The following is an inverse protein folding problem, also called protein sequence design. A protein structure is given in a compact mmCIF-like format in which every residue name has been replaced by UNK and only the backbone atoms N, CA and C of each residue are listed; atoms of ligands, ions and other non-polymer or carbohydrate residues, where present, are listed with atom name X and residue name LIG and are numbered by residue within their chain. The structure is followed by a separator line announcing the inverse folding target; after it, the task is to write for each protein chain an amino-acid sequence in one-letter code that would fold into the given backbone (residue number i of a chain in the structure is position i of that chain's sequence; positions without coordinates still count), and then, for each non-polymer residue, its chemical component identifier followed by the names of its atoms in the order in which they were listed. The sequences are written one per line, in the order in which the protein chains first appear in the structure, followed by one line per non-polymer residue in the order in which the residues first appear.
data_IF_165797729280
#
_entry.id   IF_165797729280
#
_cell.length_a   1.000
_cell.length_b   1.000
_cell.length_c   1.000
_cell.angle_alpha   90.00
_cell.angle_beta   90.00
_cell.angle_gamma   90.00
#
_symmetry.space_group_name_H-M   'P 1'
#
loop_
_entity.id
_entity.type
_entity.pdbx_description
1 polymer ?
#
# COMPACT_ATOMS: atom_id res chain seq x y z
N UNK A 1 -33.18 10.45 72.25
CA UNK A 1 -31.69 10.10 71.97
C UNK A 1 -30.99 9.40 70.76
N UNK A 2 -30.27 9.31 69.72
CA UNK A 2 -30.22 8.09 69.17
C UNK A 2 -30.95 7.72 67.82
N UNK A 3 -31.60 8.78 66.85
CA UNK A 3 -32.11 8.22 65.61
C UNK A 3 -31.48 9.14 64.57
N UNK A 4 -30.25 9.79 64.78
CA UNK A 4 -29.60 11.04 63.74
C UNK A 4 -28.89 10.94 63.23
N UNK A 5 -28.04 10.09 62.54
CA UNK A 5 -26.53 9.55 62.28
C UNK A 5 -26.13 8.50 61.52
N UNK A 6 -27.07 8.33 60.86
CA UNK A 6 -26.96 7.24 59.44
C UNK A 6 -27.16 7.29 58.04
N UNK A 7 -27.76 8.99 57.67
CA UNK A 7 -27.88 8.91 56.95
C UNK A 7 -27.19 9.90 55.79
N UNK A 8 -25.57 9.96 56.24
CA UNK A 8 -24.87 10.81 55.76
C UNK A 8 -23.26 10.46 54.72
N UNK A 9 -23.46 8.82 54.78
CA UNK A 9 -22.31 7.57 54.18
C UNK A 9 -22.61 7.60 53.22
N UNK A 10 -23.74 7.82 52.90
CA UNK A 10 -24.16 6.81 51.10
C UNK A 10 -24.53 7.92 49.72
N UNK A 11 -24.10 9.19 50.15
CA UNK A 11 -24.03 9.84 49.01
C UNK A 11 -22.45 10.54 48.37
N UNK A 12 -21.50 9.59 48.69
CA UNK A 12 -20.10 10.19 48.21
C UNK A 12 -19.63 9.34 47.27
N UNK A 13 -19.78 8.04 46.28
CA UNK A 13 -19.65 6.92 46.26
C UNK A 13 -20.01 6.61 44.83
N UNK A 14 -21.12 7.95 44.17
CA UNK A 14 -22.05 7.43 42.72
C UNK A 14 -21.06 8.59 42.20
N UNK A 15 -20.09 9.63 42.04
CA UNK A 15 -19.74 10.19 41.47
C UNK A 15 -18.59 10.18 40.74
N UNK A 16 -17.96 9.37 40.91
CA UNK A 16 -16.63 8.95 40.61
C UNK A 16 -16.23 8.33 38.94
N UNK A 17 -17.54 7.26 38.60
CA UNK A 17 -17.81 6.23 37.60
C UNK A 17 -18.24 6.77 36.62
N UNK A 18 -18.72 8.26 36.42
CA UNK A 18 -19.15 8.95 34.94
C UNK A 18 -18.11 9.81 34.46
N UNK A 19 -16.84 9.82 34.70
CA UNK A 19 -15.53 10.61 34.14
C UNK A 19 -14.95 9.40 33.37
N UNK A 20 -14.64 8.27 33.67
CA UNK A 20 -14.30 6.69 32.90
C UNK A 20 -14.48 6.31 31.80
N UNK A 21 -16.05 6.53 31.73
CA UNK A 21 -16.55 6.06 30.54
C UNK A 21 -16.39 7.09 28.96
N UNK A 22 -16.50 8.13 29.13
CA UNK A 22 -16.68 9.22 27.78
C UNK A 22 -15.16 9.06 27.32
N UNK A 23 -14.25 8.78 27.93
CA UNK A 23 -12.89 8.51 26.55
C UNK A 23 -12.84 7.30 26.01
N UNK A 24 -13.22 6.23 26.68
CA UNK A 24 -13.38 4.53 25.51
C UNK A 24 -13.83 4.77 24.21
N UNK A 25 -15.22 5.51 24.37
CA UNK A 25 -15.74 5.44 23.08
C UNK A 25 -14.97 6.07 21.41
N UNK A 26 -14.34 7.49 22.05
CA UNK A 26 -13.96 7.99 20.68
C UNK A 26 -12.54 7.26 20.56
N UNK A 27 -11.87 6.78 21.57
CA UNK A 27 -10.79 5.92 20.72
C UNK A 27 -10.90 4.98 19.90
N UNK A 28 -12.28 4.18 20.15
CA UNK A 28 -12.56 3.24 19.51
C UNK A 28 -13.16 3.51 18.16
N UNK A 29 -13.86 4.70 17.54
CA UNK A 29 -14.86 5.18 16.49
C UNK A 29 -13.29 5.34 15.52
N UNK A 30 -12.28 5.85 15.75
CA UNK A 30 -10.99 5.93 14.44
C UNK A 30 -9.95 4.76 14.51
N UNK A 31 -10.08 3.82 15.59
CA UNK A 31 -9.39 2.47 14.95
C UNK A 31 -9.90 1.65 13.93
N UNK A 32 -11.06 2.03 13.97
CA UNK A 32 -12.37 0.97 12.54
C UNK A 32 -11.75 1.73 11.66
N UNK A 33 -11.58 0.64 10.70
CA UNK A 33 -11.29 0.71 9.27
C UNK A 33 -13.18 1.03 8.84
N UNK A 34 -13.20 2.09 7.96
CA UNK A 34 -14.33 2.35 7.07
C UNK A 34 -14.03 2.88 5.57
N UNK A 35 -14.99 2.60 4.89
CA UNK A 35 -14.95 2.25 3.38
C UNK A 35 -16.12 3.23 2.59
N UNK A 36 -15.27 3.61 1.97
CA UNK A 36 -15.87 4.91 1.00
C UNK A 36 -15.43 5.22 -0.56
N UNK A 37 -16.36 5.43 -0.96
CA UNK A 37 -16.03 6.10 -2.72
C UNK A 37 -16.00 7.10 -2.92
N UNK A 38 -15.03 7.81 -3.93
CA UNK A 38 -14.49 9.28 -4.37
C UNK A 38 -14.59 9.41 -5.73
N UNK A 39 -15.03 10.35 -6.30
CA UNK A 39 -14.98 10.63 -8.06
C UNK A 39 -13.29 11.43 -7.93
N UNK A 40 -12.20 10.45 -9.09
CA UNK A 40 -11.43 11.21 -9.48
C UNK A 40 -10.90 11.07 -10.83
N UNK A 41 -10.64 11.98 -10.98
CA UNK A 41 -10.00 11.37 -12.81
C UNK A 41 -11.85 11.23 -13.18
N UNK A 42 -12.21 10.15 -14.34
CA UNK A 42 -12.27 9.64 -15.15
C UNK A 42 -13.21 8.02 -13.76
N UNK A 43 -12.55 7.94 -13.13
CA UNK A 43 -13.10 7.04 -11.65
C UNK A 43 -13.76 7.29 -10.63
N UNK A 44 -14.55 6.27 -10.51
CA UNK A 44 -15.14 6.18 -8.80
C UNK A 44 -13.98 5.60 -7.84
N UNK A 45 -12.90 5.88 -7.09
CA UNK A 45 -12.40 5.85 -6.61
C UNK A 45 -12.65 4.76 -5.16
N UNK A 46 -12.86 3.55 -5.45
CA UNK A 46 -13.06 3.37 -3.37
C UNK A 46 -11.62 3.15 -3.07
N UNK A 47 -12.05 3.20 -1.26
CA UNK A 47 -10.73 3.55 -0.88
C UNK A 47 -11.05 3.05 0.71
N UNK A 48 -10.09 2.32 1.20
CA UNK A 48 -10.32 2.39 2.98
C UNK A 48 -9.73 3.56 3.66
N UNK A 49 -10.37 4.00 4.96
CA UNK A 49 -9.95 5.08 5.97
C UNK A 49 -9.35 4.54 7.04
N UNK A 50 -8.73 4.69 7.94
CA UNK A 50 -8.88 4.68 9.53
C UNK A 50 -7.97 5.96 9.82
N UNK A 51 -8.13 5.96 11.64
CA UNK A 51 -7.36 6.64 12.16
C UNK A 51 -7.97 8.10 12.40
N UNK A 52 -7.42 9.34 13.10
CA UNK A 52 -7.80 10.01 13.21
C UNK A 52 -7.53 11.23 11.87
N UNK A 53 -8.75 12.07 11.54
CA UNK A 53 -8.10 12.86 10.04
C UNK A 53 -7.21 13.78 10.40
N UNK A 54 -7.11 14.27 11.96
CA UNK A 54 -5.97 15.36 12.44
C UNK A 54 -4.40 14.79 12.81
N UNK A 55 -4.44 13.61 12.87
CA UNK A 55 -3.01 13.17 12.73
C UNK A 55 -2.21 13.00 11.31
N UNK A 56 -1.13 12.85 11.14
CA UNK A 56 -0.09 12.62 10.34
C UNK A 56 -0.84 11.10 9.29
N UNK A 57 -0.57 11.78 7.80
CA UNK A 57 -1.00 10.70 7.18
C UNK A 57 -0.59 10.08 6.27
N UNK A 58 -0.89 8.91 5.74
CA UNK A 58 0.03 7.71 5.43
C UNK A 58 -0.93 7.22 3.88
N UNK A 59 -0.58 7.74 2.96
CA UNK A 59 -0.80 6.93 1.93
C UNK A 59 -0.55 5.72 1.70
N UNK A 60 -1.31 4.80 1.32
CA UNK A 60 -0.92 3.46 1.20
C UNK A 60 -1.43 2.89 -0.45
N UNK A 61 -0.42 2.68 -0.87
CA UNK A 61 -0.23 2.49 -2.53
C UNK A 61 0.01 1.20 -2.37
N UNK A 62 -1.49 0.05 -3.07
CA UNK A 62 -0.94 -1.23 -3.50
C UNK A 62 -0.19 -1.73 -4.55
N UNK A 63 -0.03 -2.82 -4.83
CA UNK A 63 0.03 -3.30 -6.07
C UNK A 63 -0.32 -4.41 -6.94
N UNK A 64 0.16 -5.42 -8.12
CA UNK A 64 -0.58 -6.40 -8.50
C UNK A 64 -0.58 -7.96 -7.70
N UNK A 65 -1.26 -8.31 -8.02
CA UNK A 65 -2.86 -8.06 -7.90
C UNK A 65 -3.65 -7.94 -7.10
N UNK A 66 -3.20 -7.25 -5.90
CA UNK A 66 -3.68 -7.00 -4.77
C UNK A 66 -4.53 -5.34 -5.01
N UNK A 67 -4.85 -5.20 -3.57
CA UNK A 67 -6.29 -3.84 -3.88
C UNK A 67 -5.54 -3.29 -2.30
N UNK A 68 -6.91 -2.65 -1.93
CA UNK A 68 -6.48 -1.96 -0.70
C UNK A 68 -6.53 -3.02 0.45
N UNK A 69 -7.12 -3.79 0.37
CA UNK A 69 -7.20 -5.51 1.80
C UNK A 69 -6.00 -5.43 1.29
N UNK A 70 -5.02 -5.00 0.60
CA UNK A 70 -3.82 -6.17 1.67
C UNK A 70 -3.53 -5.48 2.74
N UNK A 71 -4.00 -4.16 3.48
CA UNK A 71 -3.56 -3.33 4.26
C UNK A 71 -4.59 -3.65 5.66
N UNK A 72 -5.31 -4.83 5.35
CA UNK A 72 -6.52 -5.03 6.03
C UNK A 72 -6.01 -5.46 7.80
N UNK A 73 -4.81 -6.07 7.92
CA UNK A 73 -3.67 -6.27 9.35
C UNK A 73 -2.97 -4.93 9.61
N UNK A 74 -2.64 -3.99 8.82
CA UNK A 74 -1.49 -3.24 8.89
C UNK A 74 -2.57 -2.11 9.53
N UNK A 75 -3.22 -1.34 9.01
CA UNK A 75 -3.89 -0.69 9.50
C UNK A 75 -4.69 -0.26 10.81
N UNK A 76 -5.26 -1.71 11.16
CA UNK A 76 -5.52 -1.40 12.61
C UNK A 76 -4.50 -1.52 13.77
N UNK A 77 -3.53 -1.96 12.98
CA UNK A 77 -1.96 -0.94 14.27
C UNK A 77 -1.45 0.42 14.29
N UNK A 78 -1.48 1.07 13.36
CA UNK A 78 -1.38 2.06 12.90
C UNK A 78 -2.36 3.45 12.99
N UNK A 79 -3.45 3.00 13.20
CA UNK A 79 -4.75 3.87 13.37
C UNK A 79 -4.90 4.97 14.18
N UNK A 80 -3.82 4.40 15.59
CA UNK A 80 -4.40 5.29 16.53
C UNK A 80 -2.97 5.57 16.88
N UNK A 81 -1.83 6.05 15.53
CA UNK A 81 -0.93 7.00 15.93
C UNK A 81 -1.22 7.54 14.58
N UNK A 82 -1.65 7.45 13.09
CA UNK A 82 -2.04 7.77 11.79
C UNK A 82 -3.09 7.65 10.96
N UNK A 83 -3.43 8.82 10.45
CA UNK A 83 -4.25 9.19 9.20
C UNK A 83 -3.61 8.12 8.46
N UNK A 84 -4.94 7.19 7.95
CA UNK A 84 -4.80 5.99 6.93
C UNK A 84 -5.41 5.55 5.85
N UNK A 85 -5.75 6.19 4.70
CA UNK A 85 -5.37 6.13 3.46
C UNK A 85 -5.59 4.96 2.54
N UNK A 86 -5.95 4.26 2.13
CA UNK A 86 -5.85 3.08 1.58
C UNK A 86 -6.67 3.28 0.07
N UNK A 87 -6.39 3.39 -1.40
CA UNK A 87 -6.96 3.45 -2.31
C UNK A 87 -6.92 2.24 -3.00
N UNK A 88 -7.91 2.11 -3.50
CA UNK A 88 -8.14 0.75 -4.81
C UNK A 88 -7.85 1.70 -6.24
N UNK A 89 -6.29 1.41 -6.82
CA UNK A 89 -6.19 2.02 -7.90
C UNK A 89 -7.03 1.35 -9.45
N UNK A 90 -6.87 2.05 -10.28
CA UNK A 90 -7.58 2.20 -11.36
C UNK A 90 -7.71 0.86 -12.20
N UNK A 91 -8.22 -0.13 -12.21
CA UNK A 91 -8.35 -1.76 -12.79
C UNK A 91 -8.24 -2.60 -11.54
N UNK A 92 -7.94 -2.14 -10.31
CA UNK A 92 -8.06 -2.94 -9.20
C UNK A 92 -9.17 -3.23 -8.54
N UNK A 93 -9.30 -4.09 -7.55
CA UNK A 93 -10.07 -3.94 -6.33
C UNK A 93 -11.85 -3.35 -6.98
N UNK A 94 -12.50 -2.52 -5.62
CA UNK A 94 -13.78 -1.93 -5.90
C UNK A 94 -14.02 -1.01 -6.80
N UNK A 95 -12.48 -0.15 -7.54
CA UNK A 95 -12.68 0.96 -7.99
C UNK A 95 -13.79 0.38 -9.46
N UNK A 96 -14.52 1.92 -9.65
CA UNK A 96 -14.91 1.71 -10.85
C UNK A 96 -14.36 2.31 -11.83
N UNK A 97 -13.43 1.69 -12.60
CA UNK A 97 -12.59 2.94 -14.09
C UNK A 97 -13.33 2.07 -14.97
N UNK A 98 -13.15 3.36 -16.24
CA UNK A 98 -13.57 3.36 -18.17
C UNK A 98 -13.03 2.10 -18.32
N UNK A 99 -13.70 1.41 -19.37
CA UNK A 99 -13.29 -0.26 -20.20
C UNK A 99 -12.33 0.34 -20.69
N UNK A 100 -11.70 -0.69 -21.70
CA UNK A 100 -10.09 -1.03 -22.22
C UNK A 100 -10.44 0.22 -23.45
N UNK A 101 -11.87 -0.29 -24.74
CA UNK A 101 -12.47 0.79 -25.27
C UNK A 101 -12.12 2.26 -25.32
N UNK A 102 -12.18 2.78 -24.24
CA UNK A 102 -12.74 4.05 -23.66
C UNK A 102 -10.91 5.13 -22.59
N UNK A 103 -10.62 3.97 -22.18
CA UNK A 103 -8.89 4.28 -21.35
C UNK A 103 -7.53 3.04 -21.72
N UNK A 104 -6.79 3.62 -22.07
CA UNK A 104 -5.48 3.30 -22.19
C UNK A 104 -4.86 2.50 -21.10
N UNK A 105 -4.80 1.87 -20.31
CA UNK A 105 -4.20 1.12 -18.82
C UNK A 105 -2.79 1.31 -19.10
N UNK A 106 -2.18 2.12 -18.49
CA UNK A 106 -0.90 2.79 -18.48
C UNK A 106 -0.20 3.20 -16.54
N UNK A 107 0.69 3.43 -16.50
CA UNK A 107 0.91 3.55 -15.32
C UNK A 107 0.99 4.95 -15.05
N UNK A 108 1.03 6.40 -15.83
CA UNK A 108 0.58 7.31 -15.93
C UNK A 108 -0.53 7.38 -15.46
N UNK A 109 -1.32 6.82 -16.34
CA UNK A 109 -2.89 6.76 -16.11
C UNK A 109 -2.92 6.61 -14.65
N UNK A 110 -2.55 5.55 -14.12
CA UNK A 110 -3.14 5.22 -12.33
C UNK A 110 -2.15 6.41 -11.41
N UNK A 111 -1.10 7.14 -11.97
CA UNK A 111 -0.70 8.17 -11.31
C UNK A 111 -1.07 9.72 -11.36
N UNK A 112 -1.83 9.93 -12.76
CA UNK A 112 -2.57 10.89 -12.61
C UNK A 112 -4.05 10.71 -12.22
N UNK A 113 -4.25 9.24 -12.13
CA UNK A 113 -5.95 8.90 -11.37
C UNK A 113 -5.50 9.36 -9.94
N UNK A 114 -4.68 8.79 -9.33
CA UNK A 114 -4.24 8.60 -7.77
C UNK A 114 -3.96 10.46 -7.44
N UNK A 115 -2.76 11.22 -8.36
CA UNK A 115 -3.05 12.37 -8.17
C UNK A 115 -4.29 13.37 -8.25
N UNK A 116 -5.20 12.81 -8.69
CA UNK A 116 -6.48 13.62 -8.55
C UNK A 116 -7.27 12.68 -7.74
N UNK A 117 -6.79 11.74 -6.57
CA UNK A 117 -7.43 11.37 -5.45
C UNK A 117 -7.18 12.18 -4.43
N UNK A 118 -5.62 12.55 -4.57
CA UNK A 118 -4.85 13.00 -3.09
C UNK A 118 -5.65 14.40 -3.33
N UNK A 119 -6.03 14.64 -4.65
CA UNK A 119 -6.85 16.25 -4.62
C UNK A 119 -7.74 16.14 -4.25
N UNK A 120 -8.77 15.36 -4.42
CA UNK A 120 -10.00 15.33 -4.29
C UNK A 120 -10.37 15.53 -2.77
N UNK A 121 -9.30 14.45 -1.93
CA UNK A 121 -9.27 14.45 -0.54
C UNK A 121 -8.27 15.41 0.54
N UNK A 122 -8.05 16.23 -0.56
CA UNK A 122 -7.14 17.56 0.21
C UNK A 122 -5.84 17.16 1.18
N UNK A 123 -4.99 16.22 0.55
CA UNK A 123 -4.03 15.50 0.72
C UNK A 123 -2.85 16.28 0.83
N UNK A 124 -2.74 17.22 1.23
CA UNK A 124 -1.88 18.08 0.78
C UNK A 124 -0.14 17.69 1.50
N UNK A 125 -0.25 17.17 2.53
CA UNK A 125 0.95 16.19 3.15
C UNK A 125 0.92 14.97 3.79
N UNK A 126 1.90 14.02 3.01
CA UNK A 126 1.53 12.74 3.36
C UNK A 126 2.90 11.52 3.66
N UNK A 127 2.90 10.87 4.07
CA UNK A 127 3.81 9.53 3.74
C UNK A 127 3.35 8.84 2.98
N UNK A 128 4.15 8.37 2.10
CA UNK A 128 3.55 6.95 1.47
C UNK A 128 3.92 5.96 1.55
N UNK A 129 3.51 5.16 1.76
CA UNK A 129 3.60 3.47 1.96
C UNK A 129 3.74 2.83 0.26
N UNK A 130 4.56 2.10 -0.51
CA UNK A 130 4.64 2.04 -2.03
C UNK A 130 4.76 0.67 -2.16
N UNK A 131 4.50 -0.56 -2.50
CA UNK A 131 4.19 -1.51 -2.69
C UNK A 131 4.24 -2.16 -3.95
N UNK A 132 5.43 -3.02 -4.69
CA UNK A 132 4.96 -3.69 -6.11
C UNK A 132 4.76 -2.45 -7.07
N UNK A 133 3.31 -2.44 -7.95
CA UNK A 133 2.55 -1.44 -8.96
C UNK A 133 2.40 0.21 -7.89
N UNK A 134 2.59 -0.49 -6.57
CA UNK A 134 2.01 1.38 -6.32
C UNK A 134 3.55 2.12 -6.10
N UNK A 135 4.81 1.79 -6.26
CA UNK A 135 6.43 2.21 -6.48
C UNK A 135 6.21 2.90 -7.67
N UNK A 136 6.28 2.68 -9.05
CA UNK A 136 5.82 3.05 -9.94
C UNK A 136 5.04 4.45 -9.83
N UNK A 137 3.91 4.17 -9.22
CA UNK A 137 2.94 5.05 -9.14
C UNK A 137 3.17 6.13 -8.04
N UNK A 138 3.62 6.01 -6.84
CA UNK A 138 3.95 7.00 -5.63
C UNK A 138 5.42 7.73 -5.89
N UNK A 139 5.95 7.10 -6.75
CA UNK A 139 7.47 7.72 -7.09
C UNK A 139 7.05 8.61 -8.27
N UNK A 140 5.87 8.26 -9.02
CA UNK A 140 5.28 9.35 -9.95
C UNK A 140 4.74 10.63 -9.43
N UNK A 141 4.23 10.60 -8.65
CA UNK A 141 3.84 11.89 -7.47
C UNK A 141 4.42 12.40 -6.64
N UNK A 142 5.84 11.85 -6.35
CA UNK A 142 6.69 12.30 -5.44
C UNK A 142 7.53 13.27 -6.54
N UNK A 143 7.70 12.88 -7.69
CA UNK A 143 8.14 13.70 -8.56
C UNK A 143 7.72 14.86 -9.24
N UNK A 144 6.16 15.00 -9.22
CA UNK A 144 5.23 15.94 -9.65
C UNK A 144 5.22 16.59 -8.61
N UNK A 145 4.72 16.45 -7.08
CA UNK A 145 4.68 17.44 -5.74
C UNK A 145 5.69 16.79 -4.84
N UNK A 146 7.55 16.91 -5.12
CA UNK A 146 7.92 16.76 -3.79
C UNK A 146 7.62 17.32 -2.55
N UNK A 147 6.83 18.20 -2.66
CA UNK A 147 6.24 18.59 -1.16
C UNK A 147 5.45 18.81 -0.48
N UNK A 148 4.80 17.26 -1.40
CA UNK A 148 3.18 16.79 -0.73
C UNK A 148 4.03 15.80 0.13
N UNK A 149 5.37 15.22 -0.13
CA UNK A 149 6.14 13.78 0.58
C UNK A 149 6.79 14.10 1.62
N UNK A 150 6.12 13.73 2.54
CA UNK A 150 6.88 13.39 4.09
C UNK A 150 8.01 12.62 4.31
N UNK A 151 7.38 11.72 4.16
CA UNK A 151 8.11 10.33 3.81
C UNK A 151 8.15 8.96 3.03
N UNK A 152 8.88 8.05 2.75
CA UNK A 152 8.59 6.78 1.94
C UNK A 152 8.75 5.62 2.38
N UNK A 153 8.15 4.88 3.00
CA UNK A 153 8.13 3.68 3.01
C UNK A 153 7.89 2.60 1.68
N UNK A 154 9.29 1.62 1.45
CA UNK A 154 8.79 0.88 0.26
C UNK A 154 8.69 -0.50 0.52
N UNK A 155 7.88 -1.11 0.53
CA UNK A 155 7.92 -2.36 1.04
C UNK A 155 7.41 -3.44 -0.44
N UNK A 156 8.90 -4.15 -0.90
CA UNK A 156 9.17 -4.23 -2.31
C UNK A 156 8.75 -3.59 -3.20
N UNK A 157 8.78 -2.19 -3.29
CA UNK A 157 8.36 -1.50 -4.29
C UNK A 157 10.28 -0.87 -4.72
N UNK A 158 10.25 -1.43 -5.86
CA UNK A 158 11.67 -1.12 -6.49
C UNK A 158 11.79 0.29 -7.60
N UNK A 159 12.93 0.77 -7.61
CA UNK A 159 13.77 1.84 -8.99
C UNK A 159 14.57 1.55 -8.89
N UNK A 160 15.15 0.12 -9.32
CA UNK A 160 16.50 -0.40 -9.61
C UNK A 160 16.49 -1.46 -10.48
N UNK A 161 17.62 -1.32 -11.54
CA UNK A 161 17.64 -2.75 -12.58
C UNK A 161 18.18 -3.70 -11.93
N UNK A 162 18.82 -3.90 -11.09
CA UNK A 162 19.59 -4.54 -9.60
C UNK A 162 18.59 -5.52 -9.13
N UNK A 163 17.09 -4.50 -8.95
CA UNK A 163 16.14 -5.35 -7.82
C UNK A 163 15.46 -6.54 -8.74
N UNK A 164 15.53 -6.37 -10.31
CA UNK A 164 14.48 -6.79 -10.74
C UNK A 164 15.05 -8.42 -10.91
N UNK A 165 14.56 -9.22 -10.24
CA UNK A 165 14.60 -10.67 -10.26
C UNK A 165 14.50 -11.64 -11.59
N UNK A 166 15.45 -12.67 -11.82
CA UNK A 166 14.91 -13.61 -13.07
C UNK A 166 13.57 -13.47 -13.72
N UNK A 167 12.04 -13.30 -12.87
CA UNK A 167 10.92 -13.66 -13.65
C UNK A 167 10.44 -12.28 -14.06
N UNK A 168 11.44 -11.13 -14.51
CA UNK A 168 11.55 -9.88 -14.79
C UNK A 168 11.92 -10.33 -16.50
N UNK A 169 12.95 -11.54 -16.75
CA UNK A 169 13.15 -11.50 -18.34
C UNK A 169 12.31 -11.71 -19.30
N UNK A 170 11.18 -13.03 -18.81
CA UNK A 170 10.35 -12.88 -19.96
C UNK A 170 9.14 -12.08 -20.05
N UNK A 171 9.26 -10.68 -19.13
CA UNK A 171 8.72 -9.40 -19.19
C UNK A 171 9.02 -8.40 -20.16
N UNK A 172 10.91 -8.87 -20.06
CA UNK A 172 11.54 -7.80 -20.73
C UNK A 172 11.84 -8.49 -22.38
N UNK A 173 11.48 -9.64 -22.53
CA UNK A 173 11.13 -10.42 -23.50
C UNK A 173 9.89 -9.97 -24.70
N UNK A 174 9.46 -9.71 -23.66
CA UNK A 174 7.83 -9.19 -24.33
C UNK A 174 7.63 -7.98 -24.52
N UNK A 175 8.46 -6.95 -23.77
CA UNK A 175 8.74 -5.52 -24.22
C UNK A 175 9.22 -5.15 -25.33
N UNK A 176 10.44 -5.93 -25.72
CA UNK A 176 11.94 -5.71 -26.66
C UNK A 176 10.41 -6.24 -28.47
N UNK A 177 9.99 -7.28 -27.98
CA UNK A 177 8.49 -7.68 -29.39
C UNK A 177 7.10 -7.63 -28.79
N UNK A 178 6.43 -6.93 -28.90
CA UNK A 178 4.83 -7.43 -28.16
C UNK A 178 3.77 -8.00 -28.81
N UNK A 179 4.28 -9.16 -28.88
CA UNK A 179 3.50 -9.87 -30.40
C UNK A 179 1.88 -10.75 -29.44
N UNK A 180 1.02 -10.74 -29.78
CA UNK A 180 -0.01 -11.91 -28.98
C UNK A 180 0.03 -12.88 -28.64
N UNK A 181 0.98 -13.86 -28.92
CA UNK A 181 1.53 -15.21 -28.79
C UNK A 181 2.33 -14.61 -27.23
N UNK A 182 3.10 -13.58 -27.11
CA UNK A 182 3.84 -13.58 -26.18
C UNK A 182 2.90 -12.74 -24.68
N UNK A 183 1.86 -11.99 -25.15
CA UNK A 183 0.98 -11.11 -24.37
C UNK A 183 0.29 -12.73 -23.75
N UNK A 184 -0.26 -13.63 -24.55
CA UNK A 184 -0.93 -14.36 -24.18
C UNK A 184 -0.23 -16.01 -22.84
N UNK A 185 1.43 -15.23 -23.15
CA UNK A 185 1.84 -16.14 -22.01
C UNK A 185 1.59 -15.85 -20.51
N UNK A 186 1.07 -14.65 -20.15
CA UNK A 186 1.03 -13.95 -19.22
C UNK A 186 -0.82 -13.88 -18.37
N UNK A 187 -1.45 -15.20 -19.15
CA UNK A 187 -2.82 -15.37 -18.79
C UNK A 187 -2.96 -16.49 -17.47
N UNK A 188 -1.68 -16.94 -17.49
CA UNK A 188 -1.03 -17.87 -16.46
C UNK A 188 -0.72 -17.12 -14.75
N UNK A 189 -1.13 -15.59 -15.23
CA UNK A 189 -0.59 -14.84 -13.86
C UNK A 189 -2.01 -14.55 -13.22
N UNK A 190 -3.04 -14.79 -13.81
CA UNK A 190 -4.86 -14.74 -13.02
C UNK A 190 -5.01 -15.68 -12.75
N UNK A 191 -4.18 -16.80 -12.62
CA UNK A 191 -4.71 -18.32 -12.13
C UNK A 191 -4.35 -17.97 -10.68
N UNK A 192 -5.62 -18.71 -10.27
CA UNK A 192 -5.80 -19.03 -8.94
C UNK A 192 -4.41 -19.79 -7.77
N UNK A 193 -3.80 -20.72 -8.36
CA UNK A 193 -2.54 -21.18 -8.02
C UNK A 193 -1.28 -20.24 -8.41
N UNK A 194 -1.12 -19.27 -9.10
CA UNK A 194 -0.15 -18.35 -9.09
C UNK A 194 -0.16 -17.23 -8.20
N UNK A 195 -1.45 -16.51 -8.66
CA UNK A 195 -1.90 -15.66 -7.63
C UNK A 195 -1.02 -16.08 -5.78
N UNK A 196 -2.02 -17.39 -5.58
CA UNK A 196 -1.35 -17.86 -3.99
C UNK A 196 -0.16 -17.91 -4.01
N UNK A 197 0.79 -18.67 -5.24
CA UNK A 197 1.85 -18.61 -5.09
C UNK A 197 2.54 -17.31 -4.84
N UNK A 198 2.45 -16.41 -4.96
CA UNK A 198 2.71 -14.67 -4.67
C UNK A 198 2.69 -14.72 -3.48
N UNK A 199 1.40 -15.03 -2.90
CA UNK A 199 1.32 -14.53 -1.51
C UNK A 199 2.23 -15.27 -0.80
N UNK A 200 2.08 -17.13 -0.63
CA UNK A 200 2.83 -18.28 0.22
C UNK A 200 4.76 -18.23 -0.58
N UNK A 201 4.84 -17.73 -1.52
CA UNK A 201 6.13 -18.20 -1.96
C UNK A 201 7.54 -17.70 -0.57
N UNK A 202 8.05 -18.18 -0.19
CA UNK A 202 9.21 -17.69 0.92
C UNK A 202 8.74 -17.11 1.88
N UNK A 203 7.31 -16.83 2.16
CA UNK A 203 6.85 -17.02 3.38
C UNK A 203 7.01 -18.32 4.53
N UNK A 204 6.58 -18.05 5.71
CA UNK A 204 6.58 -19.18 6.66
C UNK A 204 5.04 -19.86 6.28
N UNK A 205 5.08 -21.31 6.10
CA UNK A 205 4.50 -22.07 6.32
C UNK A 205 2.47 -21.70 7.06
N UNK A 206 1.57 -21.90 7.12
CA UNK A 206 0.60 -21.55 7.92
C UNK A 206 0.08 -20.63 7.71
N UNK A 207 1.37 -19.41 7.29
CA UNK A 207 0.87 -17.97 8.18
C UNK A 207 0.53 -16.78 7.26
N UNK A 208 -0.59 -17.24 6.25
CA UNK A 208 -0.95 -16.31 5.17
C UNK A 208 -2.47 -16.89 5.16
N UNK A 209 -3.43 -15.93 5.49
CA UNK A 209 -4.68 -16.34 5.47
C UNK A 209 -5.20 -16.20 4.02
N UNK A 210 -6.13 -17.44 3.48
CA UNK A 210 -6.52 -17.37 2.25
C UNK A 210 -7.42 -16.23 1.56
N UNK A 211 -8.11 -15.17 2.31
CA UNK A 211 -8.61 -14.15 1.90
C UNK A 211 -8.59 -13.46 0.98
N UNK A 212 -7.15 -12.72 1.09
CA UNK A 212 -6.27 -12.13 0.64
C UNK A 212 -6.46 -12.60 -1.42
N UNK A 213 -5.72 -13.80 -1.41
CA UNK A 213 -5.60 -14.22 -2.45
C UNK A 213 -7.01 -14.67 -3.07
N UNK A 214 -7.35 -15.05 -2.30
CA UNK A 214 -9.28 -15.97 -3.05
C UNK A 214 -9.28 -14.46 -3.72
N UNK A 215 -9.58 -13.24 -2.73
CA UNK A 215 -10.37 -12.12 -3.06
C UNK A 215 -9.43 -11.40 -4.60
N UNK A 216 -7.90 -11.75 -4.70
CA UNK A 216 -7.44 -11.26 -5.95
C UNK A 216 -7.80 -12.03 -6.95
N UNK A 217 -7.90 -13.37 -6.82
CA UNK A 217 -7.96 -14.04 -7.88
C UNK A 217 -9.79 -13.60 -8.37
N UNK A 218 -10.58 -13.54 -7.53
CA UNK A 218 -12.24 -12.92 -8.01
C UNK A 218 -11.70 -11.94 -8.59
N UNK A 219 -11.46 -10.78 -8.16
CA UNK A 219 -11.23 -9.41 -8.67
C UNK A 219 -10.72 -9.34 -9.94
N UNK A 220 -9.11 -10.40 -10.49
CA UNK A 220 -8.84 -10.11 -11.67
C UNK A 220 -9.80 -10.92 -12.54
N UNK A 221 -10.99 -11.53 -12.05
CA UNK A 221 -11.68 -12.70 -13.09
C UNK A 221 -12.75 -11.49 -13.74
N UNK A 222 -12.91 -10.67 -12.88
CA UNK A 222 -13.54 -9.30 -13.51
C UNK A 222 -13.86 -9.01 -14.97
N UNK A 223 -14.90 -9.27 -15.73
CA UNK A 223 -14.41 -8.63 -17.12
C UNK A 223 -13.41 -7.59 -17.39
N UNK A 224 -12.83 -7.73 -18.33
CA UNK A 224 -11.67 -6.93 -18.84
C UNK A 224 -10.40 -6.46 -17.73
N UNK A 225 -10.40 -7.45 -16.73
CA UNK A 225 -9.93 -6.75 -15.81
C UNK A 225 -8.14 -7.93 -15.99
N UNK A 226 -7.79 -8.79 -16.51
CA UNK A 226 -7.17 -9.68 -17.00
C UNK A 226 -6.37 -8.66 -18.02
N UNK A 227 -7.34 -8.52 -19.09
CA UNK A 227 -6.76 -7.60 -20.20
C UNK A 227 -6.29 -6.17 -19.00
N UNK A 228 -6.82 -5.68 -18.75
CA UNK A 228 -6.46 -4.51 -18.77
C UNK A 228 -4.75 -4.56 -17.33
N UNK A 229 -4.32 -5.26 -17.02
CA UNK A 229 -3.26 -5.85 -16.18
C UNK A 229 -2.23 -6.49 -17.44
N UNK A 230 -2.63 -6.73 -18.26
CA UNK A 230 -1.82 -7.49 -19.52
C UNK A 230 -1.26 -5.86 -20.28
N UNK A 231 -2.02 -4.67 -20.43
CA UNK A 231 -1.58 -3.47 -20.62
C UNK A 231 -0.48 -2.89 -19.51
N UNK A 232 -0.76 -2.97 -18.68
CA UNK A 232 0.08 -2.35 -17.73
C UNK A 232 1.34 -3.44 -17.37
N UNK A 233 1.64 -4.56 -17.54
CA UNK A 233 2.68 -5.67 -17.56
C UNK A 233 3.51 -5.19 -18.75
N UNK A 234 2.75 -4.72 -20.04
CA UNK A 234 3.20 -4.13 -21.50
C UNK A 234 4.07 -2.69 -20.79
N UNK A 235 3.05 -1.75 -20.11
CA UNK A 235 3.35 -0.37 -20.02
C UNK A 235 4.50 -0.56 -18.38
N UNK A 236 4.56 -1.54 -18.17
CA UNK A 236 5.91 -1.59 -16.82
C UNK A 236 7.17 -1.19 -17.44
N UNK A 237 7.34 -1.45 -18.55
CA UNK A 237 8.91 -0.67 -19.52
C UNK A 237 9.18 0.72 -19.48
N UNK A 238 7.73 1.52 -19.33
CA UNK A 238 8.10 2.90 -18.90
C UNK A 238 8.26 3.37 -17.45
N UNK A 239 8.04 2.28 -16.69
CA UNK A 239 8.52 2.45 -15.43
C UNK A 239 10.15 2.36 -15.27
N UNK A 240 10.49 1.30 -16.07
CA UNK A 240 12.21 0.87 -15.54
C UNK A 240 12.45 2.06 -16.65
N UNK A 241 12.47 2.32 -17.66
CA UNK A 241 12.70 3.69 -18.39
C UNK A 241 12.90 5.37 -17.28
N UNK A 242 11.97 5.13 -16.61
CA UNK A 242 12.03 6.31 -15.54
C UNK A 242 12.77 6.12 -14.39
N UNK A 243 13.65 4.50 -13.84
CA UNK A 243 14.34 4.77 -12.65
C UNK A 243 15.58 5.58 -12.35
N UNK A 244 15.97 5.96 -13.57
CA UNK A 244 16.98 7.42 -13.52
C UNK A 244 16.88 8.83 -12.78
N UNK A 245 15.07 8.95 -13.50
CA UNK A 245 14.14 10.06 -12.98
C UNK A 245 14.24 9.73 -11.49
N UNK A 246 13.39 8.53 -11.16
CA UNK A 246 13.21 8.74 -9.80
C UNK A 246 14.32 8.73 -9.11
N UNK A 247 15.35 7.85 -9.32
CA UNK A 247 16.68 7.98 -8.36
C UNK A 247 17.26 9.47 -8.11
N UNK A 248 16.94 10.23 -9.37
CA UNK A 248 17.05 11.75 -9.38
C UNK A 248 16.60 12.62 -8.45
N UNK A 249 15.60 12.27 -8.46
CA UNK A 249 14.45 12.63 -7.22
C UNK A 249 14.77 12.08 -5.64
N UNK A 250 15.43 10.96 -5.56
CA UNK A 250 15.70 10.87 -4.71
C UNK A 250 16.81 11.07 -4.09
N UNK A 251 18.07 11.39 -5.19
CA UNK A 251 19.52 12.18 -4.81
C UNK A 251 19.04 13.71 -4.81
N UNK A 252 18.09 14.04 -5.25
CA UNK A 252 17.59 15.50 -4.96
C UNK A 252 17.00 16.16 -3.96
N UNK A 253 15.76 15.20 -3.51
CA UNK A 253 15.06 15.79 -2.40
C UNK A 253 15.19 15.03 -1.32
N UNK A 254 16.07 13.84 -1.32
CA UNK A 254 16.52 13.40 0.03
C UNK A 254 15.39 12.99 0.57
N UNK A 255 14.42 12.43 0.57
CA UNK A 255 13.68 12.30 1.22
C UNK A 255 13.87 11.25 2.37
N UNK A 256 13.41 11.15 3.69
CA UNK A 256 13.41 10.29 4.45
C UNK A 256 12.78 8.87 4.15
N UNK A 257 13.09 7.28 4.01
CA UNK A 257 13.06 6.64 3.19
C UNK A 257 13.23 5.06 4.28
N UNK A 258 12.16 4.62 4.47
CA UNK A 258 12.23 3.29 5.14
C UNK A 258 12.12 2.00 4.05
N UNK A 259 12.92 0.92 4.03
CA UNK A 259 13.17 0.15 3.01
C UNK A 259 12.36 -1.30 3.73
N UNK A 260 11.15 -2.06 4.10
CA UNK A 260 10.85 -3.10 4.30
C UNK A 260 10.47 -4.50 3.56
N UNK A 261 11.54 -5.31 3.73
CA UNK A 261 11.29 -6.10 2.43
C UNK A 261 11.28 -7.70 2.60
N UNK A 262 10.86 -8.64 1.74
CA UNK A 262 10.39 -9.87 1.94
C UNK A 262 11.76 -10.63 1.61
N UNK A 263 12.77 -11.01 2.14
CA UNK A 263 13.89 -11.19 1.78
C UNK A 263 14.18 -12.56 0.86
N UNK A 264 12.78 -13.00 0.99
CA UNK A 264 12.72 -14.47 -0.41
C UNK A 264 11.64 -13.93 -1.25
N UNK A 265 11.84 -12.40 -1.78
CA UNK A 265 11.11 -11.76 -2.77
C UNK A 265 11.65 -12.77 -4.45
N UNK A 266 11.30 -13.46 -5.18
CA UNK A 266 11.53 -13.60 -6.60
C UNK A 266 11.59 -12.68 -7.77
N UNK A 267 10.61 -11.63 -7.32
CA UNK A 267 9.89 -10.70 -7.82
C UNK A 267 10.89 -9.25 -7.81
N UNK A 268 11.14 -8.82 -6.84
CA UNK A 268 11.65 -7.88 -6.37
C UNK A 268 12.49 -8.53 -5.20
N UNK A 269 13.97 -8.83 -5.76
CA UNK A 269 14.84 -9.47 -4.75
C UNK A 269 15.73 -8.12 -4.22
N UNK A 270 16.34 -8.60 -3.14
CA UNK A 270 16.96 -7.63 -2.04
C UNK A 270 17.76 -6.76 -2.52
N UNK A 271 18.45 -6.94 -3.42
CA UNK A 271 19.53 -6.22 -4.30
C UNK A 271 18.76 -4.66 -4.25
N UNK A 272 17.12 -4.80 -4.69
CA UNK A 272 16.39 -3.32 -5.02
C UNK A 272 16.88 -2.77 -3.78
N UNK A 273 16.25 -3.21 -2.86
CA UNK A 273 15.95 -2.69 -1.58
C UNK A 273 17.66 -1.96 -1.24
N UNK A 274 18.38 -2.68 -0.99
CA UNK A 274 20.02 -2.32 -0.59
C UNK A 274 20.47 -1.00 -1.83
N UNK A 275 20.20 -1.40 -3.06
CA UNK A 275 20.08 0.34 -3.86
C UNK A 275 19.61 1.07 -3.63
N UNK A 276 18.67 1.30 -2.47
CA UNK A 276 18.22 2.49 -1.97
C UNK A 276 19.70 3.90 -1.33
N UNK A 277 20.48 2.42 -0.86
CA UNK A 277 21.51 3.59 -0.36
C UNK A 277 22.82 3.84 -1.08
N UNK A 278 22.52 4.01 -2.29
CA UNK A 278 23.37 4.84 -3.32
C UNK A 278 22.86 6.00 -3.70
N UNK A 279 21.70 6.51 -3.66
CA UNK A 279 20.98 7.49 -3.53
C UNK A 279 20.88 8.48 -2.33
N UNK A 280 20.16 7.41 -1.35
CA UNK A 280 20.22 8.28 -0.15
C UNK A 280 20.50 7.15 0.97
N UNK A 281 21.56 7.71 0.68
CA UNK A 281 23.13 7.01 2.26
C UNK A 281 21.91 6.82 3.65
N UNK A 282 20.93 7.55 4.10
CA UNK A 282 20.21 7.55 5.59
C UNK A 282 18.83 6.60 5.40
N UNK A 283 18.72 5.86 3.80
CA UNK A 283 17.63 5.04 4.30
C UNK A 283 17.88 3.98 5.26
N UNK A 284 16.37 3.41 5.81
CA UNK A 284 16.38 2.62 6.81
C UNK A 284 16.33 1.07 5.90
N UNK A 285 16.75 -0.06 5.90
CA UNK A 285 16.42 -0.89 5.44
C UNK A 285 16.72 -2.18 6.65
N UNK A 286 15.43 -3.18 6.33
CA UNK A 286 14.92 -4.24 6.85
C UNK A 286 14.60 -5.27 6.20
N UNK A 287 14.77 -6.50 6.43
CA UNK A 287 14.69 -7.66 5.59
C UNK A 287 13.39 -8.53 6.04
N UNK A 288 12.53 -8.75 6.51
CA UNK A 288 11.82 -9.73 6.84
C UNK A 288 11.50 -10.98 6.29
N UNK A 289 11.73 -11.92 6.84
CA UNK A 289 12.24 -13.84 6.57
C UNK A 289 10.30 -14.35 6.00
N UNK A 290 9.87 -13.34 4.45
CA UNK A 290 8.77 -13.43 3.98
C UNK A 290 9.07 -13.34 2.59
N UNK A 291 8.52 -13.58 1.83
CA UNK A 291 7.91 -13.24 0.28
C UNK A 291 7.77 -12.29 -0.40
N UNK A 292 7.16 -11.85 -1.22
CA UNK A 292 6.10 -10.55 -1.80
C UNK A 292 5.30 -9.89 -0.87
N UNK A 293 4.95 -10.93 -0.40
CA UNK A 293 3.25 -10.26 0.36
C UNK A 293 4.29 -10.46 1.84
N UNK A 294 4.81 -9.29 2.22
CA UNK A 294 5.25 -9.49 3.37
C UNK A 294 4.47 -8.88 4.60
N UNK A 295 3.29 -8.01 4.56
CA UNK A 295 2.47 -7.57 5.08
C UNK A 295 1.23 -8.94 5.38
N UNK A 296 1.25 -10.41 4.87
CA UNK A 296 0.57 -11.28 5.01
C UNK A 296 0.82 -11.86 5.83
N UNK A 297 2.32 -12.06 6.34
CA UNK A 297 2.35 -13.23 7.53
C UNK A 297 3.33 -12.19 8.71
N UNK A 298 3.94 -10.37 8.37
CA UNK A 298 4.67 -9.49 9.06
C UNK A 298 4.30 -8.72 9.52
N UNK A 299 2.41 -8.05 9.48
CA UNK A 299 2.01 -6.68 9.67
C UNK A 299 2.79 -6.09 10.92
N UNK A 300 2.85 -6.66 12.15
CA UNK A 300 3.01 -6.72 13.45
C UNK A 300 4.65 -5.67 13.58
N UNK A 301 5.53 -6.60 12.87
CA UNK A 301 6.50 -6.31 12.89
C UNK A 301 6.72 -5.12 11.69
N UNK A 302 6.47 -5.30 10.85
CA UNK A 302 6.26 -4.08 9.64
C UNK A 302 5.53 -2.80 10.48
N UNK A 303 4.90 -2.84 11.09
CA UNK A 303 4.05 -1.84 11.95
C UNK A 303 4.93 -1.16 12.86
N UNK A 304 6.02 -2.18 13.63
CA UNK A 304 6.42 -1.38 14.47
C UNK A 304 8.00 -0.51 14.11
N UNK A 305 8.38 -0.81 12.49
CA UNK A 305 9.07 -0.61 12.13
C UNK A 305 8.97 1.14 11.53
N UNK A 306 7.46 1.30 11.23
CA UNK A 306 6.84 2.23 10.48
C UNK A 306 7.28 3.38 11.60
N UNK A 307 6.20 2.68 12.81
CA UNK A 307 6.57 3.38 13.81
C UNK A 307 7.42 4.26 14.35
N UNK A 308 8.53 3.58 14.55
CA UNK A 308 9.85 3.82 14.85
C UNK A 308 10.53 4.66 13.76
N UNK A 309 10.49 4.51 12.67
CA UNK A 309 10.88 5.34 11.56
C UNK A 309 9.95 6.53 11.60
N UNK A 310 8.99 6.47 11.53
CA UNK A 310 8.18 8.18 11.43
C UNK A 310 7.98 8.90 12.77
N UNK A 311 8.67 8.11 14.18
CA UNK A 311 8.85 9.30 15.05
C UNK A 311 10.14 9.66 15.22
N UNK A 312 10.53 9.70 14.50
CA UNK A 312 12.41 10.59 14.02
C UNK A 312 12.00 11.56 13.36
N UNK A 313 10.51 11.90 12.60
CA UNK A 313 10.57 12.93 11.44
C UNK A 313 9.91 14.07 12.10
#
# INVERSE_FOLDING_TARGET
MNKMKKIIVLLATVLSCAACQMNSTNSNKHMKVTYHQINAGNCTIFYREAGDPQKPTILLLHGFPSASHMFRELMPLLADEYHLIAPDMPSFGQTVSPSRNEQEYTFDYLARTMEAFTEALHLDHYAMYIFDYGAPVGLRLAMWHPERVTAIISQNGNCYDEGLGKKWEARRAYWANPTPELRAQFASAYALETIKGQYTFGTPEGSVAPDGYLLDAYYVSLPERAEMQNDLILDYRTNVALYPQFQEYLRTYQPHLLAVWGKNDPSFIPAGAKAFKRDLPNAEIHFVPSGHFALESHAAEIAEYIKRFLEKQ
#
